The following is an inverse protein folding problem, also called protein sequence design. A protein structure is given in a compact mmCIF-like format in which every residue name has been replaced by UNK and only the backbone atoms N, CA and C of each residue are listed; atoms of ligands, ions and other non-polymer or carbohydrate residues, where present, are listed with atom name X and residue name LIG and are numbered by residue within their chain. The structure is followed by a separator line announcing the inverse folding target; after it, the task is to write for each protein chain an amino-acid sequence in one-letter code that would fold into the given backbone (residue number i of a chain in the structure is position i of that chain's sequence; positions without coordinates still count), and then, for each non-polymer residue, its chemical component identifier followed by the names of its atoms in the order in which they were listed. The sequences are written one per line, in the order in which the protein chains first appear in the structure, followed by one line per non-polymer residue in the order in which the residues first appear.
data_IF_175061226509
#
_entry.id   IF_175061226509
#
_cell.length_a   1.000
_cell.length_b   1.000
_cell.length_c   1.000
_cell.angle_alpha   90.00
_cell.angle_beta   90.00
_cell.angle_gamma   90.00
#
_symmetry.space_group_name_H-M   'P 1'
#
loop_
_entity.id
_entity.type
_entity.pdbx_description
1 polymer ?
#
# COMPACT_ATOMS: atom_id res chain seq x y z
N UNK A 1 0.38 21.51 -12.55
CA UNK A 1 0.62 20.78 -13.98
C UNK A 1 -0.67 20.82 -14.75
N UNK A 2 -0.40 20.73 -16.15
CA UNK A 2 -2.09 21.02 -16.74
C UNK A 2 -2.02 19.65 -16.98
N UNK A 3 -3.36 18.85 -17.15
CA UNK A 3 -4.15 17.95 -17.78
C UNK A 3 -3.17 17.36 -18.91
N UNK A 4 -3.39 15.94 -19.30
CA UNK A 4 -2.74 15.78 -20.39
C UNK A 4 -3.93 15.93 -21.19
N UNK A 5 -3.90 16.10 -22.69
CA UNK A 5 -4.46 16.33 -23.80
C UNK A 5 -5.62 15.53 -23.90
N UNK A 6 -6.89 15.52 -24.15
CA UNK A 6 -7.77 14.79 -24.44
C UNK A 6 -7.56 13.67 -25.27
N UNK A 7 -7.72 12.13 -24.86
CA UNK A 7 -7.98 11.25 -25.70
C UNK A 7 -9.28 10.90 -26.24
N UNK A 8 -9.22 11.80 -27.31
CA UNK A 8 -10.58 11.50 -27.72
C UNK A 8 -11.17 10.27 -28.69
N UNK A 9 -10.23 9.19 -28.90
CA UNK A 9 -10.11 8.27 -29.07
C UNK A 9 -10.69 6.77 -28.24
N UNK A 10 -10.95 7.41 -26.86
CA UNK A 10 -11.64 6.65 -25.86
C UNK A 10 -13.06 6.68 -26.20
N UNK A 11 -13.89 5.42 -26.12
CA UNK A 11 -15.50 5.19 -26.18
C UNK A 11 -16.04 4.95 -25.45
N UNK A 12 -17.11 5.13 -25.15
CA UNK A 12 -18.10 4.35 -23.60
C UNK A 12 -17.94 2.92 -23.95
N UNK A 13 -17.66 2.11 -22.72
CA UNK A 13 -17.56 0.51 -23.02
C UNK A 13 -18.75 -0.15 -22.65
N UNK A 14 -20.26 0.79 -22.16
CA UNK A 14 -21.43 0.01 -21.96
C UNK A 14 -21.53 -0.84 -21.12
N UNK A 15 -20.11 -0.99 -20.08
CA UNK A 15 -20.06 -2.11 -18.76
C UNK A 15 -21.26 -1.17 -18.02
N UNK A 16 -21.78 -2.38 -17.04
CA UNK A 16 -22.42 -1.64 -15.82
C UNK A 16 -21.16 -2.18 -14.68
N UNK A 17 -21.73 -1.34 -13.51
CA UNK A 17 -20.89 -1.61 -12.34
C UNK A 17 -20.39 -2.97 -12.08
N UNK A 18 -21.01 -3.75 -12.33
CA UNK A 18 -20.61 -5.31 -11.77
C UNK A 18 -19.33 -6.00 -13.07
N UNK A 19 -19.46 -5.29 -14.27
CA UNK A 19 -18.70 -5.96 -15.06
C UNK A 19 -17.27 -5.35 -14.74
N UNK A 20 -17.01 -4.70 -13.59
CA UNK A 20 -16.03 -4.16 -13.25
C UNK A 20 -14.90 -5.40 -12.60
N UNK A 21 -15.49 -6.01 -12.84
CA UNK A 21 -15.05 -7.69 -12.15
C UNK A 21 -13.56 -7.00 -11.00
N UNK A 22 -12.39 -7.53 -10.51
CA UNK A 22 -11.18 -7.47 -9.57
C UNK A 22 -11.27 -6.16 -9.68
N UNK A 23 -11.52 -5.19 -9.83
CA UNK A 23 -11.74 -3.73 -9.35
C UNK A 23 -12.75 -3.43 -8.45
N UNK A 24 -13.70 -4.19 -8.13
CA UNK A 24 -14.33 -3.99 -6.97
C UNK A 24 -14.06 -4.78 -5.47
N UNK A 25 -14.51 -4.09 -4.45
CA UNK A 25 -14.86 -4.84 -3.72
C UNK A 25 -15.62 -5.82 -3.51
N UNK A 26 -15.08 -7.11 -2.52
CA UNK A 26 -15.98 -7.76 -2.90
C UNK A 26 -17.19 -8.38 -2.01
N UNK A 27 -17.69 -7.56 -1.28
CA UNK A 27 -18.85 -7.39 -1.11
C UNK A 27 -19.63 -6.48 -2.23
N UNK A 28 -19.32 -5.85 -3.17
CA UNK A 28 -19.87 -4.70 -3.97
C UNK A 28 -20.91 -5.68 -4.65
N UNK A 29 -22.14 -5.07 -4.53
CA UNK A 29 -23.43 -5.92 -5.28
C UNK A 29 -24.13 -4.09 -5.62
N UNK A 30 -25.29 -4.68 -7.00
CA UNK A 30 -26.35 -3.36 -7.16
C UNK A 30 -27.51 -4.04 -6.34
N UNK A 31 -27.90 -2.89 -5.64
CA UNK A 31 -29.57 -3.63 -5.58
C UNK A 31 -30.60 -2.18 -5.79
N UNK A 32 -31.67 -2.59 -7.21
CA UNK A 32 -32.69 -1.51 -7.06
C UNK A 32 -31.60 0.23 -7.45
N UNK A 33 -30.48 -0.26 -8.69
CA UNK A 33 -29.77 0.42 -9.11
C UNK A 33 -28.60 1.40 -8.12
N UNK A 34 -28.62 1.20 -7.22
CA UNK A 34 -27.58 1.58 -6.13
C UNK A 34 -26.74 0.49 -6.09
N UNK A 35 -25.81 1.22 -5.89
CA UNK A 35 -24.28 0.28 -4.90
C UNK A 35 -24.51 0.22 -3.77
N UNK A 36 -24.07 -1.35 -3.39
CA UNK A 36 -23.73 -1.28 -2.11
C UNK A 36 -22.56 -2.14 -2.02
N UNK A 37 -21.94 -1.54 -0.48
CA UNK A 37 -20.79 -2.48 -0.34
C UNK A 37 -21.22 -2.80 1.53
N UNK A 38 -19.98 -4.10 1.87
CA UNK A 38 -19.95 -4.42 2.68
C UNK A 38 -21.81 -4.42 3.64
N UNK A 39 -23.16 -4.24 2.69
CA UNK A 39 -24.32 -4.62 2.53
C UNK A 39 -25.17 -3.30 2.89
N UNK A 40 -24.26 -2.10 2.94
CA UNK A 40 -25.03 -0.36 3.30
C UNK A 40 -24.53 0.22 1.94
N UNK A 41 -25.90 0.98 1.56
CA UNK A 41 -26.23 1.70 0.29
C UNK A 41 -25.06 2.68 0.47
N UNK A 42 -24.07 2.55 -0.60
CA UNK A 42 -23.34 4.15 -0.97
C UNK A 42 -23.54 5.35 -1.01
N UNK A 43 -24.88 5.37 -1.43
CA UNK A 43 -25.74 6.64 -1.93
C UNK A 43 -26.48 6.95 -0.45
N UNK A 44 -26.53 6.01 -0.40
CA UNK A 44 -27.33 6.62 1.53
C UNK A 44 -26.25 7.04 2.83
N UNK A 45 -24.83 6.41 2.43
CA UNK A 45 -24.07 6.52 3.43
C UNK A 45 -23.36 8.12 2.98
N UNK A 46 -23.55 8.28 1.47
CA UNK A 46 -22.71 9.42 1.44
C UNK A 46 -23.23 10.75 1.56
N UNK A 47 -25.00 10.31 1.62
CA UNK A 47 -25.98 11.69 2.28
C UNK A 47 -25.62 11.81 3.92
N UNK A 48 -25.29 10.75 4.24
CA UNK A 48 -25.44 10.74 5.86
C UNK A 48 -24.30 11.67 6.06
N UNK A 49 -23.44 11.06 5.83
CA UNK A 49 -21.91 11.25 6.27
C UNK A 49 -20.93 12.47 5.67
N UNK A 50 -21.78 12.51 4.78
CA UNK A 50 -21.23 13.82 3.46
C UNK A 50 -19.64 13.06 2.78
N UNK A 51 -19.68 14.12 1.32
CA UNK A 51 -18.58 13.68 0.63
C UNK A 51 -17.59 14.78 0.86
N UNK A 52 -16.31 14.83 0.59
CA UNK A 52 -15.91 13.19 -0.11
C UNK A 52 -15.41 12.09 0.95
N UNK A 53 -15.42 11.26 1.06
CA UNK A 53 -15.90 10.52 2.05
C UNK A 53 -15.12 9.13 1.75
N UNK A 54 -13.97 8.62 2.19
CA UNK A 54 -13.36 7.02 2.06
C UNK A 54 -14.41 5.87 2.60
N UNK A 55 -14.49 5.00 2.07
CA UNK A 55 -15.06 3.74 2.71
C UNK A 55 -14.34 2.44 2.48
N UNK A 56 -14.59 2.19 3.38
CA UNK A 56 -13.26 0.62 3.04
C UNK A 56 -14.46 -0.89 3.59
N UNK A 57 -14.45 -1.63 2.75
CA UNK A 57 -15.20 -2.80 2.62
C UNK A 57 -14.14 -4.04 3.91
N UNK A 58 -14.67 -3.93 5.26
CA UNK A 58 -13.97 -4.71 6.28
C UNK A 58 -13.80 -6.20 5.67
N UNK A 59 -15.19 -6.30 5.50
CA UNK A 59 -14.91 -8.11 4.98
C UNK A 59 -13.91 -8.77 3.77
N UNK A 60 -13.74 -7.61 3.07
CA UNK A 60 -12.99 -7.61 1.71
C UNK A 60 -11.52 -7.38 2.60
N UNK A 61 -11.08 -6.91 3.66
CA UNK A 61 -9.94 -6.58 4.06
C UNK A 61 -9.35 -7.59 4.76
N UNK A 62 -10.09 -8.37 5.54
CA UNK A 62 -9.80 -9.18 6.33
C UNK A 62 -9.73 -10.58 5.70
N UNK A 63 -10.58 -10.60 4.46
CA UNK A 63 -10.20 -11.70 3.75
C UNK A 63 -9.27 -11.43 3.14
N UNK A 64 -8.46 -11.02 2.75
CA UNK A 64 -7.21 -10.62 2.00
C UNK A 64 -6.04 -11.03 2.98
N UNK A 65 -5.78 -10.99 3.69
CA UNK A 65 -5.78 -11.08 5.34
C UNK A 65 -4.87 -12.09 5.65
N UNK A 66 -6.11 -12.96 5.38
CA UNK A 66 -6.90 -14.33 5.76
C UNK A 66 -6.05 -14.75 4.45
N UNK A 67 -6.43 -14.84 3.36
CA UNK A 67 -5.85 -15.59 2.07
C UNK A 67 -4.37 -15.30 2.28
N UNK A 68 -3.08 -13.88 2.15
CA UNK A 68 -1.97 -14.22 2.51
C UNK A 68 -1.85 -15.37 3.34
N UNK A 69 -2.16 -15.05 4.80
CA UNK A 69 -1.73 -16.25 5.44
C UNK A 69 -1.89 -17.39 5.02
N UNK A 70 -3.11 -17.85 4.72
CA UNK A 70 -3.18 -19.32 4.65
C UNK A 70 -2.25 -19.37 3.60
N UNK A 71 -2.07 -18.81 1.67
CA UNK A 71 -1.38 -19.18 1.06
C UNK A 71 -0.02 -19.16 1.12
N UNK A 72 0.65 -18.40 2.22
CA UNK A 72 1.98 -18.73 2.09
C UNK A 72 2.21 -19.93 3.55
N UNK A 73 1.37 -19.96 4.30
CA UNK A 73 1.88 -20.90 5.05
C UNK A 73 1.35 -22.33 5.35
N UNK A 74 0.43 -22.59 4.10
CA UNK A 74 0.01 -23.58 3.62
C UNK A 74 0.89 -24.94 2.67
N UNK A 75 2.27 -23.78 2.14
CA UNK A 75 3.00 -23.85 1.26
C UNK A 75 4.65 -24.04 2.21
N UNK A 76 4.43 -22.89 2.94
CA UNK A 76 6.30 -22.91 4.10
C UNK A 76 5.37 -22.57 5.34
N UNK A 77 5.44 -23.43 6.05
CA UNK A 77 4.97 -23.59 7.53
C UNK A 77 5.80 -22.31 8.57
N UNK A 78 7.23 -21.95 8.05
CA UNK A 78 7.82 -21.23 8.81
C UNK A 78 7.72 -19.91 7.72
N UNK A 79 6.28 -19.12 7.94
CA UNK A 79 6.22 -17.94 7.12
C UNK A 79 5.32 -16.92 7.65
N UNK A 80 5.85 -16.01 7.62
CA UNK A 80 5.01 -14.20 7.73
C UNK A 80 4.47 -14.04 7.09
N UNK A 81 3.44 -13.13 7.51
CA UNK A 81 2.64 -11.87 6.07
C UNK A 81 2.80 -10.64 7.00
N UNK A 82 3.53 -9.27 6.66
CA UNK A 82 3.99 -8.03 7.31
C UNK A 82 3.11 -7.50 6.85
N UNK A 83 2.07 -6.05 7.20
CA UNK A 83 1.55 -5.18 6.69
C UNK A 83 1.88 -4.12 6.56
N UNK A 84 2.21 -3.45 5.52
CA UNK A 84 2.71 -2.49 4.71
C UNK A 84 1.88 -1.20 5.29
N UNK A 85 2.40 -0.69 6.28
CA UNK A 85 1.49 0.04 6.99
C UNK A 85 1.12 1.72 6.24
N UNK A 86 1.94 2.03 5.12
CA UNK A 86 2.24 3.37 4.08
C UNK A 86 1.45 3.31 3.56
N UNK A 87 0.71 2.32 3.14
CA UNK A 87 -0.24 2.13 1.91
C UNK A 87 -1.50 2.90 2.34
N UNK A 88 -2.02 2.20 3.94
CA UNK A 88 -3.12 2.80 4.68
C UNK A 88 -3.12 2.84 6.39
N UNK A 89 -3.07 3.43 7.10
CA UNK A 89 -3.02 3.60 8.62
C UNK A 89 -3.96 4.30 9.08
N UNK A 90 -4.51 4.12 10.07
CA UNK A 90 -5.44 4.33 11.53
C UNK A 90 -5.45 3.19 12.53
N UNK A 91 -6.22 3.48 13.71
CA UNK A 91 -6.36 2.33 14.84
C UNK A 91 -7.03 1.39 14.27
N UNK A 92 -7.79 1.55 13.79
CA UNK A 92 -8.73 0.36 13.17
C UNK A 92 -8.25 -0.68 12.26
N UNK A 93 -7.43 0.00 11.41
CA UNK A 93 -6.46 -1.03 10.36
C UNK A 93 -5.78 -1.67 11.42
N UNK A 94 -5.21 -1.22 12.29
CA UNK A 94 -3.76 -1.79 13.42
C UNK A 94 -4.82 -2.49 14.01
N UNK A 95 -6.00 -2.31 14.64
CA UNK A 95 -6.62 -3.31 14.94
C UNK A 95 -6.84 -5.01 14.58
N UNK A 96 -7.83 -4.66 13.38
CA UNK A 96 -7.59 -5.58 12.62
C UNK A 96 -6.26 -6.30 12.00
N UNK A 97 -5.39 -6.21 11.55
CA UNK A 97 -3.86 -6.27 10.99
C UNK A 97 -3.47 -7.43 12.59
N UNK A 98 -3.42 -7.06 14.18
CA UNK A 98 -3.16 -7.57 14.78
C UNK A 98 -4.27 -9.48 15.29
N UNK A 99 -5.69 -8.27 15.22
CA UNK A 99 -6.64 -9.46 14.89
C UNK A 99 -6.42 -10.81 13.81
N UNK A 100 -5.92 -10.43 12.74
CA UNK A 100 -5.75 -10.97 11.90
C UNK A 100 -4.35 -12.01 12.05
N UNK A 101 -3.66 -11.80 12.98
CA UNK A 101 -2.30 -12.38 12.77
C UNK A 101 -1.35 -11.67 12.57
N UNK A 102 -1.31 -10.67 11.48
CA UNK A 102 -0.32 -10.22 10.78
C UNK A 102 0.98 -9.42 11.48
N UNK A 103 1.93 -9.15 11.22
CA UNK A 103 3.05 -8.40 11.64
C UNK A 103 2.52 -7.06 10.95
N UNK A 104 3.36 -5.90 11.84
CA UNK A 104 2.99 -4.36 10.95
C UNK A 104 4.59 -3.86 10.53
N UNK A 105 4.51 -3.34 9.71
CA UNK A 105 5.92 -2.27 8.96
C UNK A 105 5.24 -0.98 8.98
N UNK A 106 6.63 0.30 9.56
CA UNK A 106 6.29 1.19 10.00
C UNK A 106 7.46 1.90 9.66
N UNK A 107 7.31 2.99 9.05
CA UNK A 107 8.44 3.98 7.99
C UNK A 107 8.79 5.14 9.04
N UNK A 108 8.22 5.52 10.05
CA UNK A 108 8.06 7.09 10.84
C UNK A 108 7.37 6.78 11.89
N UNK A 109 7.95 7.28 12.71
CA UNK A 109 7.40 7.86 14.37
C UNK A 109 6.20 7.82 14.28
N UNK A 110 5.11 8.52 13.56
CA UNK A 110 3.99 8.94 13.46
C UNK A 110 2.89 7.45 12.70
N UNK A 111 3.54 6.54 12.60
CA UNK A 111 3.16 5.14 12.07
C UNK A 111 3.38 4.04 13.16
N UNK A 112 5.03 4.14 14.15
CA UNK A 112 4.85 3.58 14.91
C UNK A 112 4.08 4.19 16.87
N UNK A 113 3.34 5.38 16.55
CA UNK A 113 2.46 5.90 17.53
C UNK A 113 0.97 5.43 17.64
N UNK A 114 1.04 5.11 16.00
CA UNK A 114 -0.23 4.93 15.87
C UNK A 114 -0.25 2.85 16.18
N UNK A 115 0.26 2.52 16.06
CA UNK A 115 0.57 1.00 16.76
C UNK A 115 0.72 0.69 17.91
N UNK A 116 1.60 1.90 18.48
CA UNK A 116 1.30 1.86 20.37
C UNK A 116 -0.68 2.28 20.86
N UNK A 117 -0.55 3.57 19.70
CA UNK A 117 -2.31 3.96 20.77
C UNK A 117 -3.04 2.62 20.36
N UNK A 118 -2.84 1.87 19.50
CA UNK A 118 -4.07 0.98 19.14
C UNK A 118 -3.86 -0.49 19.91
N UNK A 119 -2.50 -0.38 20.55
CA UNK A 119 -2.07 -1.59 21.29
C UNK A 119 -1.55 -2.96 20.48
N UNK A 120 -1.16 -2.62 19.49
CA UNK A 120 -0.10 -3.73 18.73
C UNK A 120 0.75 -3.89 19.64
N UNK A 121 1.35 -5.44 19.82
CA UNK A 121 2.52 -5.79 19.92
C UNK A 121 3.48 -5.57 19.23
N UNK A 122 4.55 -5.04 19.72
CA UNK A 122 5.93 -4.24 19.54
C UNK A 122 6.75 -5.37 19.15
N UNK A 123 7.08 -6.31 19.55
CA UNK A 123 7.71 -7.27 18.99
C UNK A 123 7.82 -8.00 17.41
N UNK A 124 6.40 -7.45 16.79
CA UNK A 124 5.55 -7.91 16.11
C UNK A 124 6.06 -6.86 14.82
N UNK A 125 6.54 -5.69 15.25
CA UNK A 125 6.71 -4.33 14.42
C UNK A 125 8.17 -4.41 13.73
N UNK A 126 8.09 -3.90 12.43
CA UNK A 126 9.02 -3.80 11.67
C UNK A 126 9.38 -2.82 11.54
N UNK A 127 11.03 -1.60 11.57
CA UNK A 127 10.64 -0.34 11.37
C UNK A 127 11.73 0.26 10.17
N UNK A 128 11.18 0.19 9.19
CA UNK A 128 12.00 0.74 7.64
C UNK A 128 11.72 1.96 7.68
N UNK A 129 12.62 2.80 6.59
CA UNK A 129 12.96 3.84 6.23
C UNK A 129 14.50 4.18 5.66
N UNK A 130 14.59 5.06 4.80
CA UNK A 130 16.24 5.21 4.38
C UNK A 130 17.04 6.50 5.25
N UNK A 131 16.51 6.72 6.62
CA UNK A 131 17.15 7.95 6.53
C UNK A 131 16.28 8.04 8.17
N UNK A 132 16.27 7.11 9.39
CA UNK A 132 15.26 7.46 10.40
C UNK A 132 16.99 8.00 11.93
N UNK A 133 15.32 8.82 12.24
CA UNK A 133 16.48 10.01 12.92
C UNK A 133 16.79 8.97 14.28
N UNK A 134 17.77 9.86 15.17
CA UNK A 134 18.12 9.02 16.24
C UNK A 134 17.34 9.40 17.43
N UNK A 135 16.67 9.99 17.14
CA UNK A 135 15.03 10.18 18.34
C UNK A 135 14.26 9.02 17.77
N UNK A 136 13.93 8.86 16.49
CA UNK A 136 13.41 7.95 16.11
C UNK A 136 13.76 6.43 16.13
N UNK A 137 15.10 6.18 15.98
CA UNK A 137 15.56 4.96 16.59
C UNK A 137 15.62 4.38 17.83
N UNK A 138 15.58 5.82 18.48
CA UNK A 138 15.44 5.77 20.19
C UNK A 138 13.79 5.46 20.82
N UNK A 139 13.12 5.60 20.04
CA UNK A 139 11.53 5.63 20.57
C UNK A 139 11.21 4.14 20.05
N UNK A 140 11.79 3.70 18.40
CA UNK A 140 11.71 2.46 18.19
C UNK A 140 11.98 1.29 19.68
N UNK A 141 13.41 1.47 19.90
CA UNK A 141 14.15 0.00 20.31
C UNK A 141 13.89 1.00 21.86
N UNK A 142 13.44 1.79 22.00
CA UNK A 142 12.69 1.94 23.51
C UNK A 142 11.39 0.96 23.43
N UNK A 143 10.76 1.14 22.78
CA UNK A 143 8.97 0.01 22.34
C UNK A 143 9.31 -1.07 22.53
N UNK A 144 10.62 -1.31 22.18
CA UNK A 144 11.24 -3.11 21.98
C UNK A 144 10.24 -3.47 20.42
N UNK A 145 10.62 -2.86 19.69
CA UNK A 145 10.39 -3.27 18.18
C UNK A 145 10.85 -4.55 18.08
N UNK A 146 10.50 -5.30 17.22
CA UNK A 146 10.67 -6.93 16.75
C UNK A 146 11.91 -6.82 15.91
N UNK A 147 12.26 -5.88 14.69
CA UNK A 147 13.12 -5.85 13.87
C UNK A 147 13.67 -4.37 13.31
N UNK A 148 14.42 -3.31 13.02
CA UNK A 148 14.93 -2.67 12.81
C UNK A 148 15.68 -2.91 11.46
N UNK A 149 14.98 -2.45 10.28
CA UNK A 149 15.44 -2.91 8.48
C UNK A 149 16.83 -1.79 8.49
N UNK A 150 17.98 -1.73 8.99
CA UNK A 150 18.70 -1.12 8.93
C UNK A 150 19.58 -0.64 6.46
N UNK A 151 19.43 0.36 6.83
CA UNK A 151 19.33 1.04 5.22
C UNK A 151 20.75 1.07 5.13
N UNK A 152 21.66 1.81 5.93
CA UNK A 152 23.32 1.79 5.74
C UNK A 152 24.17 1.97 7.11
N UNK A 153 25.19 1.68 6.77
CA UNK A 153 26.47 1.58 7.92
C UNK A 153 26.36 3.07 8.86
N UNK A 154 25.55 4.14 8.25
CA UNK A 154 25.75 4.95 9.53
C UNK A 154 24.77 4.66 10.36
N UNK A 155 23.35 4.35 9.87
CA UNK A 155 22.12 3.92 10.90
C UNK A 155 22.68 2.60 11.90
N UNK A 156 23.43 1.55 11.25
CA UNK A 156 24.17 0.42 12.11
C UNK A 156 24.85 1.28 13.01
N UNK A 157 25.63 2.04 13.17
CA UNK A 157 26.57 2.60 14.27
C UNK A 157 24.95 3.38 15.04
N UNK A 158 24.74 3.98 14.61
CA UNK A 158 23.17 4.64 15.28
C UNK A 158 22.54 3.72 16.44
N UNK A 159 22.13 2.55 15.42
CA UNK A 159 21.19 1.48 16.34
C UNK A 159 22.05 0.86 16.83
N UNK A 160 23.20 0.40 16.92
CA UNK A 160 24.04 -0.26 18.26
C UNK A 160 24.61 0.66 19.54
N UNK A 161 24.93 2.13 18.87
CA UNK A 161 25.24 2.95 20.26
C UNK A 161 23.65 2.85 21.23
N UNK A 162 22.87 3.22 20.52
CA UNK A 162 21.19 3.10 20.94
C UNK A 162 21.04 2.41 21.89
N UNK A 163 21.08 1.23 21.26
CA UNK A 163 21.08 -0.01 21.93
C UNK A 163 22.03 -0.05 23.45
N UNK A 164 23.05 0.01 23.36
CA UNK A 164 24.24 -0.33 24.11
C UNK A 164 23.75 1.03 25.52
N UNK A 165 23.29 2.14 25.18
CA UNK A 165 22.88 3.32 26.15
C UNK A 165 21.21 2.52 26.47
N UNK A 166 20.62 2.09 26.09
CA UNK A 166 19.23 1.68 26.19
C UNK A 166 19.79 -0.27 27.16
N UNK A 167 21.00 -0.85 27.26
CA UNK A 167 20.77 -1.78 27.72
C UNK A 167 20.36 -2.90 27.02
N UNK A 168 19.93 -3.04 25.61
CA UNK A 168 19.48 -3.89 25.21
C UNK A 168 19.75 -4.50 24.05
N UNK A 169 20.14 -5.56 23.24
CA UNK A 169 20.25 -6.38 22.09
C UNK A 169 19.11 -5.86 21.31
N UNK A 170 19.38 -5.10 19.69
CA UNK A 170 18.39 -5.09 19.04
C UNK A 170 18.76 -5.90 17.80
N UNK A 171 17.58 -6.86 17.57
CA UNK A 171 17.52 -7.51 16.11
C UNK A 171 17.05 -6.57 14.85
N UNK A 172 18.27 -7.05 13.97
CA UNK A 172 18.27 -5.96 12.79
C UNK A 172 17.99 -7.12 11.54
N UNK A 173 17.71 -6.34 10.32
CA UNK A 173 17.80 -6.82 9.28
C UNK A 173 18.67 -5.93 8.19
N UNK A 174 19.35 -6.19 7.17
CA UNK A 174 19.79 -5.51 6.70
C UNK A 174 19.09 -5.11 5.07
N UNK A 175 18.93 -3.92 4.62
CA UNK A 175 17.91 -4.08 3.31
C UNK A 175 19.15 -3.99 2.04
N UNK A 176 19.07 -5.06 1.66
CA UNK A 176 19.82 -5.43 0.05
C UNK A 176 18.74 -4.94 -1.24
N UNK A 177 19.64 -4.42 -1.89
CA UNK A 177 18.99 -3.60 -3.31
C UNK A 177 19.89 -5.06 -4.04
N UNK A 178 18.79 -5.73 -4.42
CA UNK A 178 19.58 -6.91 -5.27
C UNK A 178 19.59 -6.88 -7.20
N UNK A 179 19.63 -5.21 -7.06
CA UNK A 179 19.74 -5.13 -8.45
C UNK A 179 18.47 -5.75 -10.06
N UNK A 180 17.70 -6.35 -9.11
CA UNK A 180 16.19 -6.61 -10.07
C UNK A 180 15.46 -5.58 -10.31
N UNK A 181 15.56 -5.78 -11.87
CA UNK A 181 14.37 -4.86 -12.34
C UNK A 181 12.97 -5.45 -12.49
N UNK A 182 11.97 -4.61 -12.00
CA UNK A 182 10.97 -5.22 -11.95
C UNK A 182 10.21 -4.33 -13.09
N UNK A 183 9.33 -4.95 -13.61
CA UNK A 183 8.19 -4.21 -14.34
C UNK A 183 7.44 -3.17 -14.29
N UNK A 184 7.58 -2.15 -13.44
CA UNK A 184 5.88 -1.49 -13.17
C UNK A 184 6.97 0.44 -13.25
N UNK A 185 6.55 1.47 -13.15
CA UNK A 185 6.18 2.96 -13.22
C UNK A 185 8.09 3.22 -12.96
N UNK A 186 8.43 4.14 -13.22
CA UNK A 186 9.48 4.71 -12.77
C UNK A 186 9.43 4.81 -10.99
N UNK A 187 8.97 6.24 -10.68
CA UNK A 187 8.62 6.64 -9.69
C UNK A 187 8.70 5.43 -8.72
N UNK A 188 7.99 4.15 -8.70
CA UNK A 188 7.78 2.77 -7.19
C UNK A 188 8.78 1.92 -7.56
N UNK A 189 9.73 1.72 -8.77
CA UNK A 189 10.61 0.79 -8.51
C UNK A 189 11.90 1.42 -7.06
N UNK A 190 12.45 0.37 -6.65
CA UNK A 190 13.10 -0.37 -5.95
C UNK A 190 14.12 -1.11 -5.64
N UNK A 191 13.89 -1.54 -6.69
CA UNK A 191 15.22 -2.85 -6.60
C UNK A 191 16.39 -2.25 -7.87
N UNK A 192 16.64 -0.95 -8.71
CA UNK A 192 17.10 -0.93 -9.56
C UNK A 192 18.45 -0.55 -7.89
N UNK A 193 19.44 -0.72 -9.01
CA UNK A 193 20.96 -0.06 -8.64
C UNK A 193 21.05 1.30 -8.04
N UNK A 194 20.55 2.02 -8.81
CA UNK A 194 20.23 3.62 -8.71
C UNK A 194 19.09 3.95 -7.77
N UNK A 195 18.89 3.27 -6.25
CA UNK A 195 18.02 3.51 -5.31
C UNK A 195 18.63 4.46 -4.11
N UNK A 196 17.70 5.04 -3.30
CA UNK A 196 18.20 5.57 -2.35
C UNK A 196 17.83 4.63 -1.06
N UNK A 197 17.76 3.68 -1.55
CA UNK A 197 17.46 2.56 -0.18
C UNK A 197 18.71 1.24 -0.18
N UNK A 198 18.70 0.99 0.63
CA UNK A 198 19.45 -0.23 0.93
C UNK A 198 21.31 -0.28 0.79
N UNK A 199 21.47 -1.46 0.72
CA UNK A 199 22.99 -1.31 0.50
C UNK A 199 22.99 -2.09 -0.67
N UNK A 200 23.37 -1.82 -2.03
CA UNK A 200 23.80 -2.14 -3.22
C UNK A 200 24.89 -3.21 -3.16
N UNK A 201 24.21 -4.24 -4.01
CA UNK A 201 25.18 -5.27 -4.46
C UNK A 201 26.56 -4.88 -5.54
N UNK A 202 26.51 -3.58 -5.89
CA UNK A 202 27.51 -3.54 -6.93
C UNK A 202 28.91 -3.61 -5.98
N UNK A 203 29.84 -3.84 -6.67
CA UNK A 203 31.08 -4.08 -6.02
C UNK A 203 31.50 -4.88 -4.86
N UNK A 204 30.55 -5.41 -4.60
CA UNK A 204 30.65 -6.34 -3.26
C UNK A 204 30.19 -5.61 -1.78
N UNK A 205 30.20 -4.67 -1.94
CA UNK A 205 29.65 -3.44 -0.93
C UNK A 205 28.81 -3.77 0.25
N UNK A 206 27.51 -4.59 -0.49
CA UNK A 206 26.37 -5.04 0.56
C UNK A 206 27.18 -6.24 1.46
N UNK A 207 28.03 -6.92 0.73
CA UNK A 207 28.26 -8.30 1.52
C UNK A 207 29.52 -7.77 2.13
N UNK A 208 30.18 -6.98 1.80
CA UNK A 208 31.27 -5.94 2.76
C UNK A 208 30.43 -5.68 4.33
N UNK A 209 29.43 -4.77 4.11
CA UNK A 209 28.90 -4.47 4.89
C UNK A 209 28.20 -5.52 5.80
N UNK A 210 27.97 -6.54 5.62
CA UNK A 210 27.50 -7.80 6.69
C UNK A 210 28.68 -7.81 7.63
N UNK A 211 30.06 -7.93 7.09
CA UNK A 211 30.78 -7.58 8.25
C UNK A 211 30.78 -6.94 9.56
N UNK A 212 30.53 -6.01 9.23
CA UNK A 212 30.33 -4.40 9.95
C UNK A 212 28.99 -5.18 11.05
N UNK A 213 27.60 -5.56 10.43
CA UNK A 213 26.77 -6.01 11.42
C UNK A 213 26.84 -7.39 11.89
N UNK A 214 27.90 -8.04 11.69
CA UNK A 214 28.16 -9.32 12.55
C UNK A 214 29.19 -8.70 13.52
N UNK A 215 29.71 -7.43 13.41
CA UNK A 215 31.37 -7.39 14.69
C UNK A 215 29.82 -6.05 15.60
N UNK A 216 28.99 -5.67 15.08
CA UNK A 216 28.14 -4.87 15.92
C UNK A 216 28.17 -4.33 16.91
N UNK A 217 28.29 -4.33 17.85
CA UNK A 217 28.10 -4.61 19.78
C UNK A 217 26.61 -4.33 19.49
N UNK A 218 25.52 -4.55 20.67
CA UNK A 218 24.16 -4.70 20.84
C UNK A 218 23.33 -4.45 19.79
N UNK A 219 23.80 -5.17 18.53
CA UNK A 219 22.71 -5.87 17.12
C UNK A 219 22.70 -7.25 17.20
N UNK A 220 21.86 -7.79 16.79
CA UNK A 220 22.09 -8.73 15.96
C UNK A 220 21.69 -9.02 14.76
N UNK A 221 22.68 -9.74 14.07
CA UNK A 221 21.68 -9.31 12.53
C UNK A 221 21.10 -11.30 12.09
N UNK A 222 19.66 -10.87 12.32
CA UNK A 222 19.12 -12.45 12.09
C UNK A 222 18.49 -12.06 10.68
N UNK A 223 18.68 -11.16 9.89
CA UNK A 223 18.00 -11.34 8.66
C UNK A 223 18.45 -10.21 7.67
N UNK A 224 18.06 -10.38 6.48
CA UNK A 224 18.09 -10.02 5.19
C UNK A 224 16.66 -9.51 4.83
N UNK A 225 16.51 -7.85 3.92
CA UNK A 225 15.47 -7.76 3.69
C UNK A 225 15.49 -7.49 1.77
N UNK A 226 14.45 -7.67 0.92
CA UNK A 226 14.67 -6.64 0.00
C UNK A 226 13.18 -6.41 -0.37
N UNK A 227 13.06 -5.35 -1.34
CA UNK A 227 12.02 -4.76 -1.75
C UNK A 227 12.06 -4.20 -3.38
N UNK A 228 11.64 -4.96 -4.31
CA UNK A 228 11.80 -4.62 -5.90
C UNK A 228 11.07 -3.90 -6.59
N UNK A 229 9.84 -3.29 -5.69
CA UNK A 229 8.59 -2.54 -6.48
C UNK A 229 7.46 -2.18 -5.93
N UNK A 230 6.37 -2.27 -6.89
CA UNK A 230 5.36 -1.85 -6.60
C UNK A 230 4.57 -2.27 -7.29
N UNK A 231 3.25 -2.50 -7.85
CA UNK A 231 2.18 -3.09 -9.20
C UNK A 231 3.04 -3.32 -10.02
N UNK A 232 3.60 -4.92 -9.29
CA UNK A 232 4.04 -5.41 -10.21
C UNK A 232 3.00 -6.99 -10.68
N UNK A 233 2.88 -6.78 -11.90
CA UNK A 233 2.25 -8.03 -12.31
C UNK A 233 2.38 -9.70 -12.59
N UNK A 234 4.02 -9.46 -12.89
CA UNK A 234 4.81 -10.36 -13.42
C UNK A 234 5.70 -10.94 -12.47
N UNK A 235 5.21 -12.73 -12.17
CA UNK A 235 6.13 -13.26 -10.89
C UNK A 235 6.96 -13.40 -10.94
N UNK A 236 8.03 -13.55 -12.14
CA UNK A 236 9.32 -13.85 -12.43
C UNK A 236 10.28 -12.83 -11.84
N UNK A 237 10.19 -11.40 -11.38
CA UNK A 237 10.72 -11.01 -10.56
C UNK A 237 11.07 -10.86 -9.34
N UNK A 238 10.00 -11.78 -8.80
CA UNK A 238 9.47 -12.72 -7.58
C UNK A 238 10.55 -13.69 -7.46
N UNK A 239 11.00 -14.27 -8.41
CA UNK A 239 11.61 -15.31 -8.49
C UNK A 239 13.14 -15.08 -8.39
N UNK A 240 13.42 -14.09 -8.84
CA UNK A 240 14.27 -13.90 -9.63
C UNK A 240 15.36 -13.03 -8.03
N UNK A 241 14.33 -12.20 -7.43
CA UNK A 241 14.86 -11.61 -6.20
C UNK A 241 15.12 -12.62 -5.45
N UNK A 242 14.06 -13.50 -4.90
CA UNK A 242 14.56 -15.05 -4.32
C UNK A 242 15.76 -15.65 -4.84
N UNK A 243 15.92 -15.75 -5.86
CA UNK A 243 17.19 -16.31 -6.49
C UNK A 243 18.82 -15.52 -5.84
N UNK A 244 18.94 -14.73 -6.17
CA UNK A 244 19.89 -13.50 -5.86
C UNK A 244 20.07 -13.39 -3.79
N UNK A 245 18.61 -13.16 -3.11
CA UNK A 245 18.84 -13.13 -2.13
C UNK A 245 19.77 -14.60 -1.35
N UNK A 246 18.52 -15.32 -1.59
CA UNK A 246 19.33 -17.03 -1.52
C UNK A 246 20.81 -17.39 -1.37
N UNK A 247 21.20 -16.85 -2.93
CA UNK A 247 22.43 -16.87 -3.43
C UNK A 247 23.48 -16.26 -2.45
N UNK A 248 22.67 -14.92 -2.03
CA UNK A 248 23.67 -13.65 -1.01
C UNK A 248 23.89 -14.37 0.28
N UNK A 249 22.78 -15.30 0.83
CA UNK A 249 22.56 -15.67 2.33
C UNK A 249 23.88 -16.89 2.25
N UNK A 250 24.10 -17.79 0.79
CA UNK A 250 24.90 -18.71 0.68
C UNK A 250 26.30 -18.52 0.84
N UNK A 251 26.34 -17.16 0.26
CA UNK A 251 27.86 -16.33 0.47
C UNK A 251 27.96 -16.13 1.69
N UNK A 252 27.25 -15.03 2.58
CA UNK A 252 27.32 -14.86 3.70
C UNK A 252 27.47 -15.81 5.00
N UNK A 253 27.01 -17.03 4.90
CA UNK A 253 27.33 -18.76 5.56
C UNK A 253 28.41 -18.77 4.91
N UNK A 254 28.72 -18.93 3.84
CA UNK A 254 30.60 -19.82 3.71
C UNK A 254 31.80 -18.97 4.38
N UNK A 255 31.44 -17.40 4.00
CA UNK A 255 32.52 -16.68 3.96
C UNK A 255 32.46 -16.49 5.76
N UNK A 256 31.50 -16.13 6.27
CA UNK A 256 31.23 -15.82 8.26
C UNK A 256 31.20 -17.02 9.05
N UNK A 257 30.65 -18.10 8.22
CA UNK A 257 29.85 -18.74 9.13
C UNK A 257 29.02 -18.90 10.19
N UNK A 258 27.80 -17.90 9.91
CA UNK A 258 26.33 -17.82 10.87
C UNK A 258 25.49 -17.90 9.72
N UNK A 259 24.46 -18.56 10.05
CA UNK A 259 23.27 -18.93 9.89
C UNK A 259 22.45 -17.41 10.18
N UNK A 260 21.87 -17.65 8.77
CA UNK A 260 20.66 -15.93 8.50
C UNK A 260 19.12 -16.91 8.79
N UNK A 261 18.52 -17.24 9.60
CA UNK A 261 17.50 -17.54 10.01
C UNK A 261 16.62 -17.01 9.41
N UNK A 262 16.16 -15.67 9.00
CA UNK A 262 15.11 -14.69 8.70
C UNK A 262 15.19 -13.88 7.04
N UNK A 263 14.00 -14.03 6.07
CA UNK A 263 14.23 -13.63 4.89
C UNK A 263 12.84 -12.61 4.12
N UNK A 264 13.06 -11.37 4.56
CA UNK A 264 11.93 -10.83 4.38
C UNK A 264 12.34 -10.10 2.64
N UNK A 265 11.16 -10.69 1.80
CA UNK A 265 10.83 -10.59 0.34
C UNK A 265 10.29 -9.62 -0.11
N UNK A 266 10.02 -8.39 1.12
CA UNK A 266 9.05 -7.40 0.19
C UNK A 266 7.91 -7.59 -0.04
N UNK A 267 7.52 -6.82 -0.68
CA UNK A 267 6.10 -6.64 -1.34
C UNK A 267 6.47 -6.12 -2.83
N UNK A 268 4.80 -5.63 -3.02
CA UNK A 268 4.80 -5.18 -4.26
C UNK A 268 3.64 -6.00 -5.02
N UNK A 269 3.30 -6.88 -5.17
CA UNK A 269 2.00 -7.83 -5.88
C UNK A 269 0.98 -6.38 -6.61
N UNK A 270 0.89 -6.21 -7.61
CA UNK A 270 0.20 -5.78 -8.32
C UNK A 270 -1.21 -6.19 -8.18
N UNK A 271 -2.41 -4.98 -7.74
CA UNK A 271 -3.62 -5.19 -8.18
C UNK A 271 -4.64 -4.52 -9.41
N UNK A 272 -5.70 -4.98 -9.78
CA UNK A 272 -6.51 -4.20 -10.71
C UNK A 272 -6.90 -3.14 -10.11
N UNK A 273 -6.82 -1.82 -11.04
CA UNK A 273 -7.04 -0.72 -11.20
C UNK A 273 -8.37 -0.32 -12.08
N UNK A 274 -8.00 -1.37 -13.11
CA UNK A 274 -8.96 -0.98 -14.82
C UNK A 274 -9.45 -2.16 -14.94
N UNK A 275 -10.75 -2.55 -15.54
CA UNK A 275 -11.73 -3.73 -15.99
C UNK A 275 -10.77 -4.96 -16.69
N UNK A 276 -9.70 -3.88 -17.69
CA UNK A 276 -8.71 -4.47 -18.27
C UNK A 276 -7.25 -5.18 -17.34
N UNK A 277 -7.09 -4.40 -16.09
CA UNK A 277 -5.76 -5.34 -15.60
C UNK A 277 -5.73 -6.97 -15.27
N UNK A 278 -4.75 -7.28 -15.38
CA UNK A 278 -4.96 -9.00 -14.93
C UNK A 278 -3.77 -9.29 -13.85
N UNK A 279 -3.94 -8.50 -12.88
CA UNK A 279 -2.83 -8.82 -12.05
C UNK A 279 -2.55 -10.76 -11.40
N UNK A 280 -1.60 -11.12 -11.07
CA UNK A 280 -1.33 -12.32 -10.56
C UNK A 280 -1.87 -12.27 -8.74
N UNK A 281 -2.82 -13.33 -8.73
CA UNK A 281 -3.49 -14.32 -7.71
C UNK A 281 -2.70 -14.21 -6.48
N UNK A 282 -2.82 -13.64 -5.13
CA UNK A 282 -2.26 -13.68 -3.92
C UNK A 282 -1.67 -15.58 -3.95
N UNK A 283 -2.38 -16.18 -4.61
CA UNK A 283 -2.13 -17.90 -4.50
C UNK A 283 -0.95 -18.15 -5.41
N UNK A 284 -1.29 -17.44 -6.42
CA UNK A 284 0.26 -17.92 -7.46
C UNK A 284 1.46 -16.93 -6.82
N UNK A 285 1.63 -15.84 -6.47
CA UNK A 285 2.40 -14.94 -5.90
C UNK A 285 2.87 -16.00 -4.46
N UNK A 286 1.73 -16.31 -3.54
CA UNK A 286 2.75 -17.59 -2.29
C UNK A 286 3.11 -18.75 -3.36
N UNK A 287 2.44 -19.19 -4.08
CA UNK A 287 3.41 -20.24 -4.83
C UNK A 287 4.62 -20.11 -5.37
N UNK A 288 4.82 -19.09 -6.46
CA UNK A 288 6.33 -18.74 -7.10
C UNK A 288 7.03 -18.10 -5.77
N UNK A 289 6.97 -17.76 -5.04
CA UNK A 289 7.78 -17.23 -4.20
C UNK A 289 7.96 -18.37 -2.86
N UNK A 290 7.41 -18.98 -2.19
CA UNK A 290 7.94 -20.15 -1.52
C UNK A 290 8.19 -21.39 -2.17
N UNK A 291 7.69 -21.69 -3.48
CA UNK A 291 8.79 -22.53 -4.55
C UNK A 291 10.02 -22.29 -4.50
N UNK A 292 10.84 -20.98 -5.26
CA UNK A 292 11.97 -20.61 -5.67
C UNK A 292 12.29 -20.56 -4.50
N UNK A 293 12.16 -20.06 -3.22
CA UNK A 293 13.35 -20.22 -2.00
C UNK A 293 13.52 -21.23 -1.39
N UNK A 294 12.83 -22.69 -1.33
CA UNK A 294 12.74 -23.81 -1.54
C UNK A 294 13.98 -24.69 -2.44
N UNK A 295 13.72 -24.29 -3.70
CA UNK A 295 14.64 -24.30 -4.88
C UNK A 295 15.62 -24.15 -4.82
N UNK A 296 16.00 -22.95 -4.51
CA UNK A 296 17.23 -21.91 -3.97
C UNK A 296 18.22 -22.73 -2.74
N UNK A 297 17.31 -22.71 -2.10
CA UNK A 297 17.62 -23.29 -1.00
C UNK A 297 18.89 -24.61 -0.86
N UNK A 298 17.60 -25.53 -1.37
CA UNK A 298 18.30 -26.95 -2.21
C UNK A 298 19.59 -26.44 -2.74
N UNK A 299 19.22 -25.39 -3.82
CA UNK A 299 20.45 -25.07 -5.22
C UNK A 299 21.74 -24.93 -4.25
N UNK A 300 21.49 -24.05 -3.79
CA UNK A 300 22.68 -23.49 -2.88
C UNK A 300 22.95 -24.03 -1.67
N UNK A 301 22.76 -25.31 -1.39
CA UNK A 301 22.61 -25.91 0.22
C UNK A 301 22.29 -24.92 0.96
N UNK A 302 21.90 -23.85 1.48
CA UNK A 302 20.72 -23.48 2.79
C UNK A 302 20.05 -24.02 3.04
N UNK A 303 20.15 -23.66 4.71
CA UNK A 303 18.93 -23.99 5.31
C UNK A 303 17.43 -23.37 5.03
N UNK A 304 16.69 -23.51 4.62
CA UNK A 304 15.09 -22.71 4.83
C UNK A 304 15.18 -21.87 5.74
N UNK A 305 15.17 -20.72 5.52
CA UNK A 305 14.83 -19.42 6.63
C UNK A 305 13.33 -19.42 6.77
N UNK A 306 13.11 -18.16 7.95
CA UNK A 306 11.91 -17.95 8.31
C UNK A 306 11.32 -17.44 6.93
N UNK A 307 10.63 -17.36 6.06
CA UNK A 307 10.40 -16.03 5.10
C UNK A 307 9.09 -15.13 5.18
N UNK A 308 9.21 -13.99 5.46
CA UNK A 308 8.41 -13.22 5.29
C UNK A 308 8.22 -12.07 4.23
N UNK A 309 6.45 -11.77 3.63
CA UNK A 309 6.25 -10.90 3.08
C UNK A 309 5.73 -9.28 3.30
N UNK A 310 5.89 -8.32 2.45
CA UNK A 310 5.10 -7.70 2.97
C UNK A 310 4.08 -6.58 1.89
N UNK A 311 2.91 -6.93 2.00
CA UNK A 311 1.72 -6.58 0.90
C UNK A 311 1.11 -5.45 1.59
N UNK A 312 1.26 -4.42 1.48
CA UNK A 312 0.17 -3.14 1.77
C UNK A 312 -0.83 -3.04 0.51
N UNK A 313 -0.49 -2.69 -0.60
CA UNK A 313 -1.84 -2.61 -1.76
C UNK A 313 -2.25 -3.42 -2.08
N UNK A 314 -1.88 -4.62 -2.39
CA UNK A 314 -2.80 -5.85 -2.53
C UNK A 314 -3.67 -6.14 -1.32
N UNK A 315 -3.41 -5.69 0.34
CA UNK A 315 -4.38 -5.59 1.15
C UNK A 315 -5.30 -4.57 1.00
N UNK A 316 -5.02 -3.77 0.95
CA UNK A 316 -6.08 -2.44 1.17
C UNK A 316 -7.12 -2.01 -0.03
N UNK A 317 -6.05 -1.50 -1.30
CA UNK A 317 -6.59 -0.88 -2.58
C UNK A 317 -7.90 -1.70 -3.07
N UNK A 318 -8.37 -2.17 -3.38
CA UNK A 318 -9.81 -2.53 -3.95
C UNK A 318 -10.98 -2.82 -2.92
N UNK A 319 -10.34 -2.83 -1.60
CA UNK A 319 -11.46 -3.15 0.10
C UNK A 319 -11.73 -1.28 -0.33
N UNK A 320 -10.96 -0.44 -0.95
CA UNK A 320 -11.20 0.68 -0.36
C UNK A 320 -11.93 1.34 -1.80
N UNK A 321 -12.67 2.39 -1.36
CA UNK A 321 -13.00 3.36 -2.34
C UNK A 321 -13.51 4.95 -2.07
N UNK A 322 -13.56 5.80 -3.09
CA UNK A 322 -13.75 7.09 -2.37
C UNK A 322 -15.41 7.62 -2.78
N UNK A 323 -16.15 7.94 -2.57
CA UNK A 323 -17.75 8.94 -2.66
C UNK A 323 -17.28 10.39 -2.82
N UNK A 324 -17.61 10.62 -3.87
CA UNK A 324 -17.82 12.18 -4.31
C UNK A 324 -19.42 12.74 -4.64
N UNK A 325 -19.60 14.45 -4.14
CA UNK A 325 -21.11 14.74 -4.76
C UNK A 325 -20.78 15.06 -6.39
N UNK A 326 -21.60 14.93 -7.08
CA UNK A 326 -21.39 15.87 -8.43
C UNK A 326 -21.61 16.96 -8.16
N UNK A 327 -21.05 18.28 -8.05
CA UNK A 327 -21.35 19.60 -8.29
C UNK A 327 -22.03 20.26 -10.46
N UNK A 328 -20.58 20.33 -10.53
CA UNK A 328 -21.17 21.24 -12.23
C UNK A 328 -20.35 20.29 -12.85
N UNK A 329 -21.13 20.33 -14.09
CA UNK A 329 -21.08 19.55 -15.57
C UNK A 329 -21.00 20.58 -16.49
N UNK A 330 -19.77 20.05 -17.00
CA UNK A 330 -19.08 21.12 -18.12
C UNK A 330 -18.40 20.47 -19.48
N UNK A 331 -19.22 20.76 -20.44
CA UNK A 331 -18.85 20.22 -21.50
C UNK A 331 -17.95 21.10 -22.48
N UNK A 332 -16.72 20.62 -22.65
CA UNK A 332 -16.00 21.38 -23.95
C UNK A 332 -16.12 20.83 -25.42
N UNK A 333 -16.96 21.61 -26.26
CA UNK A 333 -17.36 20.55 -27.22
C UNK A 333 -15.86 20.08 -28.28
N UNK A 334 -15.61 18.83 -28.75
CA UNK A 334 -14.44 18.31 -29.14
C UNK A 334 -13.16 18.47 -28.60
N UNK A 335 -13.30 18.27 -27.10
CA UNK A 335 -12.55 18.25 -26.26
C UNK A 335 -12.58 17.25 -25.28
N UNK A 336 -13.70 17.52 -24.11
CA UNK A 336 -13.42 16.78 -23.02
C UNK A 336 -14.80 17.72 -22.34
N UNK A 337 -15.51 16.82 -21.41
CA UNK A 337 -16.74 16.74 -20.77
C UNK A 337 -15.60 16.58 -19.08
N UNK A 338 -16.24 17.66 -18.87
CA UNK A 338 -15.77 17.63 -17.05
C UNK A 338 -16.76 17.64 -15.66
N UNK A 339 -17.10 16.78 -15.33
CA UNK A 339 -17.83 16.27 -14.34
C UNK A 339 -17.12 16.76 -12.84
N UNK A 340 -17.16 18.32 -12.02
CA UNK A 340 -16.95 18.73 -11.33
C UNK A 340 -17.26 18.09 -10.06
N UNK A 341 -16.40 17.54 -8.55
CA UNK A 341 -16.28 16.46 -7.57
C UNK A 341 -16.21 17.70 -6.15
N UNK A 342 -16.69 17.45 -5.12
CA UNK A 342 -16.62 18.12 -4.14
C UNK A 342 -15.69 17.81 -3.00
N UNK A 343 -14.79 17.02 -3.87
CA UNK A 343 -13.46 16.76 -3.41
C UNK A 343 -12.32 16.67 -4.19
N UNK A 344 -11.28 16.15 -4.77
CA UNK A 344 -10.05 16.47 -5.70
C UNK A 344 -8.72 15.64 -5.10
N UNK A 345 -7.63 16.54 -5.72
CA UNK A 345 -6.72 15.92 -5.99
C UNK A 345 -5.41 15.89 -3.83
N UNK A 346 -5.99 16.44 -3.04
CA UNK A 346 -5.88 16.71 -1.78
C UNK A 346 -6.43 15.44 -1.55
N UNK A 347 -7.59 14.58 -2.00
CA UNK A 347 -8.12 13.55 -1.65
C UNK A 347 -7.54 12.32 -2.16
N UNK A 348 -7.05 12.45 -3.39
CA UNK A 348 -6.57 11.35 -4.34
C UNK A 348 -5.26 12.26 -5.39
N UNK A 349 -4.27 12.54 -4.60
CA UNK A 349 -2.99 13.25 -5.45
C UNK A 349 -2.60 12.30 -7.00
N UNK A 350 -2.86 10.69 -6.60
CA UNK A 350 -1.80 9.63 -7.61
C UNK A 350 -2.19 10.01 -8.92
N UNK A 351 -3.28 9.99 -9.20
CA UNK A 351 -3.69 10.76 -11.30
C UNK A 351 -2.70 11.70 -11.39
N UNK A 352 -2.73 12.94 -10.09
CA UNK A 352 -1.39 14.05 -10.91
C UNK A 352 -0.35 13.65 -10.54
N UNK A 353 0.45 12.89 -9.50
CA UNK A 353 1.29 12.29 -9.36
C UNK A 353 2.39 11.03 -10.21
N UNK A 354 1.20 10.07 -10.55
CA UNK A 354 1.88 9.13 -10.66
C UNK A 354 1.18 8.92 -12.13
N UNK A 355 0.02 9.40 -12.75
CA UNK A 355 -0.98 9.32 -13.91
C UNK A 355 -1.63 8.02 -13.60
N UNK A 356 -1.80 7.46 -12.46
CA UNK A 356 -2.51 6.83 -12.16
C UNK A 356 -4.10 6.95 -12.30
N UNK A 357 -4.76 5.74 -13.46
CA UNK A 357 -5.91 5.63 -13.82
C UNK A 357 -6.51 5.08 -12.79
N UNK A 358 -8.21 5.38 -12.45
CA UNK A 358 -9.32 4.88 -11.64
C UNK A 358 -10.61 4.25 -12.45
N UNK A 359 -11.40 3.18 -12.00
CA UNK A 359 -12.74 2.99 -12.36
C UNK A 359 -13.80 4.20 -11.64
N UNK A 360 -14.63 4.93 -12.33
CA UNK A 360 -15.69 5.40 -11.99
C UNK A 360 -16.87 5.02 -12.04
N UNK A 361 -17.87 5.01 -11.43
CA UNK A 361 -19.21 4.84 -11.62
C UNK A 361 -20.04 5.70 -11.01
N UNK A 362 -21.42 6.06 -11.60
CA UNK A 362 -22.53 6.81 -10.60
C UNK A 362 -23.35 5.97 -9.60
N UNK A 363 -22.88 5.87 -8.28
CA UNK A 363 -23.40 4.85 -7.03
C UNK A 363 -24.67 5.02 -7.32
N UNK A 364 -25.71 5.86 -7.85
CA UNK A 364 -27.09 5.38 -7.79
C UNK A 364 -27.25 5.60 -8.85
N UNK A 365 -26.86 4.99 -10.21
CA UNK A 365 -26.94 4.39 -11.51
C UNK A 365 -26.42 3.43 -11.97
N UNK A 366 -25.97 2.86 -10.37
CA UNK A 366 -24.78 1.71 -10.47
C UNK A 366 -25.10 0.33 -12.06
N UNK A 367 -26.84 0.59 -12.12
CA UNK A 367 -27.39 -0.61 -13.04
C UNK A 367 -27.27 -0.27 -14.19
N UNK A 368 -27.09 0.92 -14.44
CA UNK A 368 -27.17 1.59 -15.78
C UNK A 368 -25.42 1.43 -16.82
N UNK A 369 -25.71 1.11 -17.83
CA UNK A 369 -24.09 0.78 -18.98
C UNK A 369 -23.53 2.26 -18.68
N UNK A 370 -22.35 2.24 -18.93
CA UNK A 370 -21.47 3.74 -18.76
C UNK A 370 -21.22 3.69 -19.93
N UNK A 371 -21.90 5.30 -20.31
CA UNK A 371 -22.46 5.81 -21.55
C UNK A 371 -21.63 6.74 -21.95
N UNK A 372 -20.72 7.12 -21.07
CA UNK A 372 -20.28 8.63 -21.51
C UNK A 372 -18.32 8.79 -20.58
N UNK A 373 -18.38 9.05 -21.62
CA UNK A 373 -16.79 9.80 -21.26
C UNK A 373 -16.40 10.94 -20.62
N UNK A 374 -15.89 10.87 -19.19
CA UNK A 374 -15.81 11.98 -18.46
C UNK A 374 -14.54 12.05 -18.23
N UNK A 375 -14.08 13.38 -17.71
CA UNK A 375 -12.70 13.85 -16.46
C UNK A 375 -13.33 14.35 -15.04
N UNK A 376 -13.63 12.94 -14.07
CA UNK A 376 -13.69 13.75 -12.50
C UNK A 376 -12.69 14.78 -11.88
N UNK A 377 -13.18 15.82 -12.43
CA UNK A 377 -12.16 16.80 -11.66
C UNK A 377 -12.59 17.71 -10.44
N UNK A 378 -11.48 17.74 -9.59
CA UNK A 378 -11.68 18.46 -8.57
C UNK A 378 -12.30 20.06 -8.21
N UNK A 379 -12.02 20.95 -7.06
CA UNK A 379 -12.42 21.50 -6.83
C UNK A 379 -11.36 22.68 -6.61
N UNK A 380 -10.03 22.29 -6.58
CA UNK A 380 -9.04 22.99 -6.26
C UNK A 380 -8.46 24.45 -7.42
N UNK A 381 -8.01 25.14 -6.27
CA UNK A 381 -7.44 26.05 -7.98
C UNK A 381 -6.37 25.67 -8.15
N UNK A 382 -5.87 24.39 -9.35
CA UNK A 382 -4.98 23.65 -9.66
C UNK A 382 -5.42 23.24 -10.65
N UNK A 383 -5.08 23.21 -12.15
CA UNK A 383 -5.11 23.06 -13.56
C UNK A 383 -5.24 21.31 -13.79
N UNK A 384 -4.73 20.81 -12.63
CA UNK A 384 -3.72 19.76 -13.02
C UNK A 384 -4.82 18.93 -12.27
N UNK A 385 -5.51 19.22 -10.60
CA UNK A 385 -6.81 18.80 -10.04
C UNK A 385 -8.02 17.66 -11.14
N UNK A 386 -7.48 16.43 -11.04
CA UNK A 386 -8.33 15.42 -11.58
C UNK A 386 -8.05 14.61 -10.87
N UNK A 387 -9.24 13.82 -10.47
CA UNK A 387 -8.90 12.23 -10.11
C UNK A 387 -9.17 10.84 -10.80
N UNK A 388 -9.84 11.33 -12.27
CA UNK A 388 -10.09 10.39 -13.11
C UNK A 388 -10.00 10.72 -14.66
N UNK A 389 -9.31 10.80 -15.41
CA UNK A 389 -9.43 11.46 -16.71
C UNK A 389 -9.48 10.58 -17.79
N UNK A 390 -10.44 10.82 -18.78
CA UNK A 390 -11.27 10.25 -20.07
C UNK A 390 -11.39 9.04 -19.41
N UNK A 391 -12.69 8.86 -18.74
CA UNK A 391 -13.18 7.41 -18.37
C UNK A 391 -14.59 6.80 -18.34
N UNK A 392 -15.14 5.98 -18.61
CA UNK A 392 -15.95 5.83 -19.12
C UNK A 392 -17.04 5.73 -17.63
N UNK A 393 -18.73 6.42 -18.01
CA UNK A 393 -18.97 6.22 -16.45
C UNK A 393 -20.61 6.54 -17.01
N UNK A 394 -21.30 6.54 -16.16
CA UNK A 394 -22.88 6.00 -16.06
C UNK A 394 -23.38 8.02 -16.72
N UNK A 395 -24.23 7.92 -17.00
CA UNK A 395 -25.06 9.67 -17.58
C UNK A 395 -24.81 10.32 -16.24
N UNK A 396 -23.77 11.62 -15.85
CA UNK A 396 -23.43 11.89 -14.59
C UNK A 396 -24.86 13.20 -14.84
N UNK A 397 -25.09 13.31 -13.54
CA UNK A 397 -26.37 14.69 -13.39
C UNK A 397 -25.58 15.07 -12.06
N UNK A 398 -25.85 16.73 -11.41
CA UNK A 398 -26.06 17.14 -10.57
C UNK A 398 -26.30 16.66 -9.57
N UNK A 399 -25.93 16.61 -8.41
CA UNK A 399 -26.07 15.68 -6.93
C UNK A 399 -26.09 14.33 -6.94
N UNK A 400 -25.60 13.62 -8.37
CA UNK A 400 -25.13 12.35 -8.07
C UNK A 400 -23.72 11.87 -7.15
N UNK A 401 -23.94 10.47 -7.03
CA UNK A 401 -23.18 10.29 -6.22
C UNK A 401 -21.68 9.46 -6.88
N UNK A 402 -20.62 10.07 -7.21
CA UNK A 402 -19.74 9.47 -7.67
C UNK A 402 -19.09 8.72 -7.00
N UNK A 403 -18.87 7.18 -7.65
CA UNK A 403 -17.69 6.46 -6.59
C UNK A 403 -16.44 5.93 -7.03
N UNK A 404 -15.44 6.29 -6.85
CA UNK A 404 -14.16 5.63 -7.29
C UNK A 404 -13.50 4.51 -6.66
N UNK A 405 -13.24 3.65 -7.30
CA UNK A 405 -12.65 2.31 -7.47
C UNK A 405 -11.14 2.07 -6.29
N UNK A 406 -11.05 1.30 -5.82
CA UNK A 406 -9.31 1.02 -5.54
C UNK A 406 -8.62 2.06 -5.28
N UNK A 407 -9.26 2.69 -4.28
CA UNK A 407 -8.51 4.01 -3.61
C UNK A 407 -8.34 3.58 -2.12
N UNK A 408 -8.25 2.67 -1.36
CA UNK A 408 -7.79 1.79 -0.53
C UNK A 408 -6.24 1.97 0.16
N UNK A 409 -5.13 2.10 -0.77
CA UNK A 409 -3.82 2.51 -1.12
C UNK A 409 -3.52 3.56 -1.36
N UNK A 410 -2.62 4.28 -1.00
CA UNK A 410 -1.93 5.84 -1.08
C UNK A 410 -2.97 6.80 -1.67
N UNK A 411 -4.15 6.74 -0.96
CA UNK A 411 -4.91 8.09 -1.07
C UNK A 411 -5.17 8.52 0.09
N UNK A 412 -5.54 7.80 1.52
CA UNK A 412 -6.04 8.79 2.77
C UNK A 412 -4.65 9.18 3.36
N UNK A 413 -3.64 7.87 3.08
CA UNK A 413 -2.38 8.32 3.78
C UNK A 413 -1.92 9.79 3.02
N UNK A 414 -1.83 9.67 1.87
CA UNK A 414 -0.84 11.00 0.93
C UNK A 414 -2.26 12.51 1.07
N UNK A 415 -3.27 12.27 1.63
CA UNK A 415 -4.24 13.14 1.51
C UNK A 415 -3.23 14.08 2.24
N UNK A 416 -3.77 15.64 1.60
CA UNK A 416 -3.51 16.63 2.19
C UNK A 416 -4.44 18.40 2.37
N UNK A 417 -3.95 19.38 3.02
CA UNK A 417 -5.05 20.06 3.06
C UNK A 417 -5.06 21.54 2.37
N UNK A 418 -4.38 20.79 0.83
CA UNK A 418 -4.63 21.56 -0.22
C UNK A 418 -5.91 22.48 -0.10
N UNK A 419 -5.55 24.28 -0.80
CA UNK A 419 -6.61 25.13 -0.60
C UNK A 419 -7.50 25.18 0.59
N UNK A 420 -6.76 24.74 1.93
CA UNK A 420 -7.52 24.93 2.97
C UNK A 420 -9.12 23.76 2.99
N UNK A 421 -8.43 22.30 2.37
CA UNK A 421 -9.72 21.85 2.21
C UNK A 421 -9.20 20.56 3.43
N UNK A 422 -10.53 20.67 4.41
CA UNK A 422 -10.35 19.50 5.29
C UNK A 422 -10.30 18.12 4.95
N UNK A 423 -9.37 17.54 5.54
CA UNK A 423 -9.33 15.47 5.40
C UNK A 423 -10.81 14.86 5.25
N UNK A 424 -11.35 13.96 4.39
CA UNK A 424 -12.28 12.82 4.31
C UNK A 424 -12.39 12.21 5.43
N UNK A 425 -13.78 12.16 6.50
CA UNK A 425 -13.66 10.81 6.95
C UNK A 425 -13.58 9.20 6.08
N UNK A 426 -13.38 8.69 7.08
CA UNK A 426 -12.84 7.09 6.70
C UNK A 426 -13.73 6.16 7.84
N UNK A 427 -14.46 5.73 6.62
CA UNK A 427 -16.22 4.70 7.23
C UNK A 427 -15.39 3.27 7.12
N UNK A 428 -15.78 2.51 7.84
CA UNK A 428 -16.04 0.90 7.94
C UNK A 428 -17.13 0.69 7.04
N UNK A 429 -17.36 -0.11 6.32
CA UNK A 429 -18.81 -1.24 6.30
C UNK A 429 -18.74 -2.54 6.24
N UNK A 430 -18.84 -3.14 6.85
CA UNK A 430 -20.02 -4.66 7.00
C UNK A 430 -21.32 -5.09 7.87
N UNK A 431 -21.69 -5.95 6.95
CA UNK A 431 -22.67 -6.73 7.50
C UNK A 431 -24.00 -5.80 7.43
N UNK A 432 -23.50 -4.80 6.82
CA UNK A 432 -25.13 -3.98 6.61
C UNK A 432 -24.94 -2.63 7.56
N UNK A 433 -23.80 -2.00 8.27
CA UNK A 433 -23.43 -1.37 9.69
C UNK A 433 -21.89 -0.91 8.71
N UNK A 434 -21.92 0.36 9.02
CA UNK A 434 -20.85 2.28 8.63
C UNK A 434 -20.59 2.21 10.21
N UNK A 435 -19.39 2.16 9.95
CA UNK A 435 -18.94 2.80 11.62
C UNK A 435 -17.55 3.90 11.01
N UNK A 436 -17.75 5.21 11.29
CA UNK A 436 -17.21 6.00 11.45
C UNK A 436 -15.58 5.45 11.85
N UNK A 437 -14.37 5.64 11.48
CA UNK A 437 -13.24 5.19 12.31
C UNK A 437 -12.07 6.23 12.35
N UNK A 438 -12.11 7.13 11.35
CA UNK A 438 -11.63 8.64 11.48
C UNK A 438 -12.75 9.56 10.68
N UNK A 439 -12.93 10.33 11.65
CA UNK A 439 -13.49 11.30 11.69
C UNK A 439 -12.77 12.88 10.57
N UNK A 440 -14.45 13.29 9.98
CA UNK A 440 -13.61 14.18 9.07
C UNK A 440 -13.33 15.12 9.52
N UNK A 441 -12.34 16.05 9.23
CA UNK A 441 -11.45 17.23 9.86
C UNK A 441 -12.53 18.51 9.55
N UNK A 442 -12.61 19.18 10.83
CA UNK A 442 -13.01 20.31 11.02
C UNK A 442 -12.06 21.54 10.60
N UNK A 443 -12.93 22.56 10.03
CA UNK A 443 -11.98 23.86 10.28
C UNK A 443 -11.14 23.95 11.37
N UNK A 444 -11.73 23.89 13.06
CA UNK A 444 -10.86 24.25 13.87
C UNK A 444 -9.59 22.79 14.07
N UNK A 445 -9.40 21.99 13.28
CA UNK A 445 -8.52 21.33 13.38
C UNK A 445 -7.51 21.57 12.09
N UNK A 446 -7.53 22.36 10.96
CA UNK A 446 -6.58 22.68 10.04
C UNK A 446 -5.53 24.06 10.94
N UNK A 447 -6.36 24.86 12.03
CA UNK A 447 -5.45 26.04 12.40
C UNK A 447 -5.16 25.32 14.24
N UNK A 448 -5.55 23.92 14.29
CA UNK A 448 -4.85 23.65 15.46
C UNK A 448 -3.67 23.96 15.88
N UNK A 449 -2.98 24.20 15.12
CA UNK A 449 -1.30 24.53 15.34
C UNK A 449 -1.03 25.91 15.51
N UNK A 450 -1.64 26.53 15.29
CA UNK A 450 -1.36 28.21 14.50
C UNK A 450 -1.54 28.67 16.18
N UNK A 451 -0.82 29.64 16.64
CA UNK A 451 -0.26 30.52 17.83
C UNK A 451 -1.08 31.44 18.16
#
# INVERSE_FOLDING_TARGET
MSLPASDTSKQPDNLTTMDLGEVLPRTAEVRDNHLFIGGVDMVKLAREEGTALYVFDEADLRWRMETYREAFRSRYENSDVIYASKAFLNKEVVRIVNEGGLCLDVSGGGELACAQMAGFPMDRVFVHGNNKTPAELREAISAGVGRIVVDSRIELARVSEIAGELGVEQAIYMRITPGVEADTHEYIRTGCEDSKFGFTMLDDFAFKCVKDAIEAPNVKLVGFHCHIGSQIFALHSFREAAQVMIEFIARVQKEYGIEIPELDLGGGLGVAYLATDKPSSIDDFAECTTRAVKDFCAEYGVAEPRILVEPGRSLVANAGVTLYTVGILKTLPGIRKYVAIDGGMSDNIRTALYHADYEPVIANKAGEPRTEIVTLCGKHCESGDAVVIDMPIQHPEIGDIACVFTTGAYCSTMSSNYNGQPKPAVVFVKDGVARVVTRRETYADLYARDI
#
